data_IF_249791746448
#
_entry.id   IF_249791746448
#
_cell.length_a   1.000
_cell.length_b   1.000
_cell.length_c   1.000
_cell.angle_alpha   90.00
_cell.angle_beta   90.00
_cell.angle_gamma   90.00
#
_symmetry.space_group_name_H-M   'P 1'
#
loop_
_entity.id
_entity.type
_entity.pdbx_description
1 polymer ?
#
# COMPACT_ATOMS: atom_id res chain seq x y z
N UNK A 1 -12.41 -21.97 -1.26
CA UNK A 1 -12.83 -21.21 -1.38
C UNK A 1 -12.62 -20.90 -3.09
N UNK A 2 -11.29 -20.53 -2.54
CA UNK A 2 -10.19 -20.10 -3.68
C UNK A 2 -9.80 -20.55 -4.24
N UNK A 3 -8.78 -21.64 -3.52
CA UNK A 3 -8.24 -22.98 -4.64
C UNK A 3 -8.85 -24.56 -4.58
N UNK A 4 -9.84 -24.82 -4.00
CA UNK A 4 -10.77 -26.04 -3.91
C UNK A 4 -11.43 -25.90 -5.40
N UNK A 5 -11.20 -26.85 -6.17
CA UNK A 5 -11.96 -26.78 -7.82
C UNK A 5 -11.66 -26.10 -8.59
N UNK A 6 -9.92 -25.27 -8.61
CA UNK A 6 -9.57 -24.32 -9.17
C UNK A 6 -8.65 -24.55 -10.00
N UNK A 7 -8.95 -24.67 -11.46
CA UNK A 7 -8.05 -25.54 -12.49
C UNK A 7 -6.64 -24.80 -12.89
N UNK A 8 -7.05 -23.16 -12.08
CA UNK A 8 -5.91 -22.17 -12.26
C UNK A 8 -4.73 -22.15 -11.64
N UNK A 9 -5.02 -22.84 -10.84
CA UNK A 9 -3.70 -23.31 -9.57
C UNK A 9 -3.19 -24.27 -9.79
N UNK A 10 -1.92 -24.12 -10.14
CA UNK A 10 -1.09 -25.65 -10.54
C UNK A 10 -0.83 -26.54 -9.07
N UNK A 11 0.09 -25.84 -8.46
CA UNK A 11 0.51 -26.21 -6.81
C UNK A 11 -0.24 -25.35 -5.98
N UNK A 12 -1.52 -25.57 -4.63
CA UNK A 12 -2.03 -24.97 -3.80
C UNK A 12 -0.90 -24.45 -2.63
N UNK A 13 0.36 -25.39 -2.08
CA UNK A 13 1.42 -25.39 -1.42
C UNK A 13 0.62 -25.85 0.22
N UNK A 14 1.68 -25.67 1.26
CA UNK A 14 0.88 -25.85 2.26
C UNK A 14 0.68 -24.69 3.23
N UNK A 15 -0.27 -24.56 3.95
CA UNK A 15 -0.39 -23.46 4.81
C UNK A 15 0.23 -23.15 5.89
N UNK A 16 1.55 -21.97 6.02
CA UNK A 16 2.80 -21.77 6.76
C UNK A 16 2.00 -20.77 8.03
N UNK A 17 1.84 -21.42 9.11
CA UNK A 17 1.93 -20.16 10.23
C UNK A 17 2.81 -19.39 10.79
N UNK A 18 2.29 -18.39 10.78
CA UNK A 18 3.07 -16.97 10.84
C UNK A 18 2.56 -16.66 11.84
N UNK A 19 3.07 -15.34 12.80
CA UNK A 19 3.41 -15.03 14.34
C UNK A 19 1.77 -14.52 14.55
N UNK A 20 0.93 -13.97 13.31
CA UNK A 20 -0.46 -13.60 13.44
C UNK A 20 -1.21 -13.96 13.01
N UNK A 21 -1.31 -15.46 12.33
CA UNK A 21 -2.12 -16.23 11.39
C UNK A 21 -1.43 -17.40 10.35
N UNK A 22 -2.01 -17.63 9.83
CA UNK A 22 -1.69 -18.87 8.47
C UNK A 22 -1.01 -17.94 7.11
N UNK A 23 -0.32 -18.24 6.75
CA UNK A 23 -0.45 -18.03 5.21
C UNK A 23 -0.12 -19.17 4.07
N UNK A 24 -0.56 -18.91 2.59
CA UNK A 24 -0.41 -20.04 2.01
C UNK A 24 -0.03 -19.33 0.78
N UNK A 25 1.10 -20.28 0.11
CA UNK A 25 2.00 -19.90 -1.11
C UNK A 25 1.13 -21.01 -1.89
N UNK A 26 0.46 -20.34 -2.77
CA UNK A 26 -0.02 -21.39 -4.52
C UNK A 26 0.62 -20.94 -5.61
N UNK A 27 0.41 -21.03 -6.25
CA UNK A 27 1.28 -21.37 -7.83
C UNK A 27 0.03 -20.90 -9.13
N UNK A 28 0.42 -20.71 -10.05
CA UNK A 28 -1.09 -20.52 -11.51
C UNK A 28 0.15 -20.81 -12.44
N UNK A 29 1.64 -21.22 -12.16
CA UNK A 29 2.39 -21.23 -13.14
C UNK A 29 3.65 -22.36 -12.49
N UNK A 30 3.62 -23.16 -13.46
CA UNK A 30 5.80 -23.45 -13.36
C UNK A 30 6.53 -22.55 -14.23
N UNK A 31 7.93 -23.09 -13.32
CA UNK A 31 9.27 -22.31 -13.99
C UNK A 31 9.61 -23.09 -14.34
N UNK A 32 9.94 -23.53 -15.49
CA UNK A 32 10.75 -24.52 -16.10
C UNK A 32 12.41 -24.01 -16.19
N UNK A 33 13.00 -24.74 -15.05
CA UNK A 33 14.56 -24.68 -15.04
C UNK A 33 15.42 -25.73 -16.23
N UNK A 34 16.11 -25.45 -16.89
CA UNK A 34 16.93 -26.11 -17.69
C UNK A 34 18.67 -26.24 -16.80
N UNK A 35 19.11 -27.42 -16.78
CA UNK A 35 20.32 -27.56 -16.01
C UNK A 35 21.33 -27.77 -16.86
N UNK A 36 22.80 -27.23 -15.81
CA UNK A 36 23.85 -27.86 -16.92
C UNK A 36 24.16 -29.02 -17.69
N UNK A 37 22.84 -30.16 -17.68
CA UNK A 37 22.82 -31.43 -18.33
C UNK A 37 21.87 -31.48 -19.39
N UNK A 38 21.21 -30.32 -19.55
CA UNK A 38 19.79 -30.38 -20.10
C UNK A 38 19.05 -30.94 -19.73
N UNK A 39 19.06 -31.19 -18.23
CA UNK A 39 17.20 -31.67 -17.72
C UNK A 39 16.57 -31.15 -17.39
N UNK A 40 15.08 -31.05 -18.00
CA UNK A 40 14.04 -30.21 -17.74
C UNK A 40 13.45 -30.41 -15.99
N UNK A 41 13.73 -29.23 -15.26
CA UNK A 41 13.22 -29.41 -13.61
C UNK A 41 12.24 -28.50 -13.78
N UNK A 42 10.50 -28.87 -13.46
CA UNK A 42 9.64 -27.84 -13.16
C UNK A 42 10.00 -27.48 -11.49
N UNK A 43 9.42 -26.17 -11.35
CA UNK A 43 8.96 -26.02 -9.95
C UNK A 43 8.45 -25.04 -9.71
N UNK A 44 7.49 -25.06 -9.01
CA UNK A 44 6.09 -23.87 -8.59
C UNK A 44 6.32 -22.43 -8.44
N UNK A 45 6.02 -21.71 -8.97
CA UNK A 45 6.18 -20.74 -9.16
C UNK A 45 6.07 -19.25 -7.81
N UNK A 46 5.37 -19.98 -7.25
CA UNK A 46 4.70 -19.49 -5.65
C UNK A 46 4.18 -18.02 -5.80
N UNK A 47 3.60 -17.73 -7.16
CA UNK A 47 3.29 -16.50 -7.60
C UNK A 47 1.91 -15.67 -7.13
N UNK A 48 1.22 -16.28 -5.85
CA UNK A 48 0.10 -16.01 -4.96
C UNK A 48 0.06 -16.38 -3.56
N UNK A 49 0.16 -15.38 -2.68
CA UNK A 49 -0.11 -15.66 -1.42
C UNK A 49 -1.28 -15.34 -0.93
N UNK A 50 -2.04 -16.20 0.06
CA UNK A 50 -3.01 -16.02 0.70
C UNK A 50 -2.52 -15.50 2.36
N UNK A 51 -2.39 -14.58 2.59
CA UNK A 51 -1.96 -14.23 4.11
C UNK A 51 -3.13 -14.52 4.61
N UNK A 52 -3.62 -15.30 5.89
CA UNK A 52 -4.73 -15.36 6.95
C UNK A 52 -3.89 -15.01 7.91
N UNK A 53 -5.27 -14.12 8.56
CA UNK A 53 -5.34 -13.89 10.44
C UNK A 53 -6.56 -14.44 10.81
N UNK A 54 -5.88 -14.67 12.66
CA UNK A 54 -6.53 -15.08 13.78
C UNK A 54 -7.40 -14.20 14.30
N UNK A 55 -8.24 -13.74 14.06
CA UNK A 55 -8.72 -12.49 15.13
C UNK A 55 -10.50 -12.75 15.25
N UNK A 56 -11.14 -13.33 16.29
CA UNK A 56 -12.34 -13.11 16.67
C UNK A 56 -12.85 -11.71 16.96
N UNK A 57 -13.95 -11.98 16.08
CA UNK A 57 -14.91 -10.82 16.26
C UNK A 57 -14.40 -9.38 15.17
N UNK A 58 -14.98 -8.98 14.14
CA UNK A 58 -15.16 -7.88 13.66
C UNK A 58 -14.73 -6.62 14.55
N UNK A 59 -13.90 -5.91 14.58
CA UNK A 59 -13.16 -4.81 15.65
C UNK A 59 -12.35 -3.78 15.41
N UNK A 60 -12.29 -2.58 16.05
CA UNK A 60 -11.40 -1.67 15.61
C UNK A 60 -10.06 -2.20 15.67
N UNK A 61 -9.94 -3.02 17.12
CA UNK A 61 -8.13 -3.65 17.43
C UNK A 61 -7.84 -4.73 16.00
N UNK A 62 -9.08 -5.30 15.05
CA UNK A 62 -8.60 -6.30 13.81
C UNK A 62 -7.91 -4.96 12.64
N UNK A 63 -8.39 -3.91 12.73
CA UNK A 63 -8.16 -2.48 11.96
C UNK A 63 -6.59 -2.05 12.24
N UNK A 64 -6.57 -1.85 13.38
CA UNK A 64 -4.93 -1.75 13.67
C UNK A 64 -4.12 -2.78 13.56
N UNK A 65 -4.16 -4.18 13.99
CA UNK A 65 -3.41 -5.23 13.70
C UNK A 65 -3.54 -5.96 12.34
N UNK A 66 -4.13 -5.00 11.15
CA UNK A 66 -4.26 -5.68 10.10
C UNK A 66 -3.17 -4.31 9.00
N UNK A 67 -3.26 -3.03 9.27
CA UNK A 67 -2.40 -1.47 9.02
C UNK A 67 -0.89 -1.94 9.06
N UNK A 68 -0.43 -1.87 10.22
CA UNK A 68 1.06 -2.39 10.22
C UNK A 68 1.72 -3.70 9.53
N UNK A 69 0.84 -4.37 8.40
CA UNK A 69 0.85 -5.65 7.50
C UNK A 69 0.99 -5.22 6.41
N UNK A 70 0.17 -4.12 5.85
CA UNK A 70 -0.15 -3.41 4.90
C UNK A 70 0.99 -2.05 4.68
N UNK A 71 0.98 -1.70 5.91
CA UNK A 71 1.82 -0.70 5.75
C UNK A 71 3.20 -1.37 5.62
N UNK A 72 3.91 -2.81 5.95
CA UNK A 72 5.15 -2.88 6.15
C UNK A 72 5.43 -2.96 4.43
N UNK A 73 5.29 -3.30 3.22
CA UNK A 73 5.59 -3.62 1.59
C UNK A 73 5.78 -1.28 1.70
N UNK A 74 4.40 -0.91 2.22
CA UNK A 74 4.66 0.73 1.85
C UNK A 74 5.90 1.19 2.11
N UNK A 75 6.61 0.99 3.79
CA UNK A 75 7.73 1.27 4.04
C UNK A 75 8.94 0.77 3.43
N UNK A 76 8.80 -0.56 2.55
CA UNK A 76 9.80 -1.07 2.24
C UNK A 76 10.03 -0.16 0.85
N UNK A 77 9.29 -0.06 0.42
CA UNK A 77 8.76 0.85 -1.07
C UNK A 77 9.36 2.22 -0.78
N UNK A 78 8.61 3.32 0.24
CA UNK A 78 9.34 4.31 0.75
C UNK A 78 10.93 4.56 1.24
N UNK A 79 11.38 3.62 1.33
CA UNK A 79 12.95 3.66 1.47
C UNK A 79 13.82 3.69 0.09
N UNK A 80 13.01 3.26 -1.27
CA UNK A 80 13.88 2.73 -2.16
C UNK A 80 13.06 4.37 -3.21
N UNK A 81 12.21 4.73 -3.20
CA UNK A 81 11.57 5.45 -3.65
C UNK A 81 11.58 6.90 -3.50
N UNK A 82 12.41 7.91 -4.06
CA UNK A 82 13.20 9.19 -3.61
C UNK A 82 12.02 10.09 -3.24
N UNK A 83 12.32 10.03 -2.07
CA UNK A 83 11.61 11.40 -1.79
C UNK A 83 11.04 12.55 -1.99
N UNK A 84 12.45 12.99 -2.61
CA UNK A 84 11.37 14.46 -3.77
C UNK A 84 10.33 14.10 -4.94
N UNK A 85 10.47 13.02 -5.02
CA UNK A 85 9.72 12.41 -6.52
C UNK A 85 8.18 12.79 -5.92
N UNK A 86 7.27 13.44 -6.90
CA UNK A 86 6.24 13.35 -6.63
C UNK A 86 5.53 11.92 -7.55
N UNK A 87 3.97 11.98 -6.85
CA UNK A 87 2.87 11.54 -7.27
C UNK A 87 2.90 11.42 -8.81
N UNK A 88 3.15 10.60 -10.03
CA UNK A 88 3.35 11.10 -11.91
C UNK A 88 2.47 9.60 -12.10
N UNK A 89 2.31 9.46 -13.68
CA UNK A 89 1.32 8.15 -13.95
C UNK A 89 2.67 6.84 -14.12
N UNK A 90 3.62 7.80 -14.40
CA UNK A 90 4.84 6.76 -14.75
C UNK A 90 4.94 6.05 -13.64
N UNK A 91 5.30 6.41 -12.49
CA UNK A 91 5.22 6.16 -10.38
C UNK A 91 4.59 4.92 -10.80
N UNK A 92 3.31 5.68 -10.63
CA UNK A 92 2.06 4.50 -10.78
C UNK A 92 1.90 3.39 -11.32
N UNK A 93 2.23 3.60 -12.53
CA UNK A 93 2.74 2.43 -13.38
C UNK A 93 3.23 1.20 -13.02
N UNK A 94 4.78 1.61 -12.81
CA UNK A 94 5.61 1.22 -11.96
C UNK A 94 5.22 0.48 -10.85
N UNK A 95 5.01 1.22 -9.71
CA UNK A 95 4.28 0.09 -8.68
C UNK A 95 3.19 -0.53 -8.52
N UNK A 96 2.26 -0.43 -9.89
CA UNK A 96 0.99 -1.19 -9.96
C UNK A 96 1.84 -2.39 -10.85
N UNK A 97 3.05 -2.39 -11.08
CA UNK A 97 3.33 -3.71 -11.88
C UNK A 97 2.91 -4.83 -10.83
N UNK A 98 3.59 -6.35 -11.71
CA UNK A 98 3.40 -7.77 -10.97
C UNK A 98 4.51 -7.83 -9.85
N UNK A 99 5.50 -7.36 -10.22
CA UNK A 99 6.54 -7.49 -9.28
C UNK A 99 6.71 -6.79 -7.75
N UNK A 100 5.99 -5.54 -8.11
CA UNK A 100 5.91 -4.59 -6.77
C UNK A 100 5.23 -5.13 -5.53
N UNK A 101 5.81 -5.19 -4.58
CA UNK A 101 5.59 -6.14 -2.60
C UNK A 101 4.06 -5.56 -2.51
N UNK A 102 3.47 -5.11 -3.04
CA UNK A 102 2.21 -4.50 -2.78
C UNK A 102 1.27 -5.66 -2.91
N UNK A 103 0.02 -5.88 -1.41
CA UNK A 103 -0.85 -6.79 -1.21
C UNK A 103 -1.66 -5.94 -2.68
N UNK A 104 -2.74 -6.72 -3.47
CA UNK A 104 -3.32 -6.87 -4.49
C UNK A 104 -4.55 -6.32 -3.99
N UNK A 105 -5.11 -6.92 -2.97
CA UNK A 105 -6.78 -6.87 -2.35
C UNK A 105 -6.53 -7.45 -1.08
N UNK A 106 -7.46 -6.66 0.02
CA UNK A 106 -7.90 -7.78 0.97
C UNK A 106 -9.45 -7.93 0.32
N UNK A 107 -9.62 -9.06 1.14
CA UNK A 107 -11.08 -9.84 0.97
C UNK A 107 -11.46 -9.92 2.15
N UNK A 108 -12.77 -9.55 2.52
CA UNK A 108 -13.79 -9.97 3.69
C UNK A 108 -14.40 -10.47 3.60
N UNK A 109 -14.14 -11.72 3.75
CA UNK A 109 -15.85 -13.06 3.74
C UNK A 109 -16.49 -12.84 4.85
N UNK A 110 -17.89 -12.00 4.46
CA UNK A 110 -18.97 -11.90 5.53
C UNK A 110 -20.12 -12.97 5.28
N UNK A 111 -21.10 -13.14 6.46
CA UNK A 111 -21.54 -13.96 6.38
C UNK A 111 -23.05 -13.62 7.18
N UNK A 112 -22.91 -12.54 7.03
CA UNK A 112 -24.26 -11.51 7.94
C UNK A 112 -24.74 -10.29 6.76
N UNK A 113 -25.85 -10.12 7.58
CA UNK A 113 -25.99 -8.57 7.23
C UNK A 113 -25.37 -7.34 7.41
N UNK A 114 -25.05 -6.67 6.64
CA UNK A 114 -24.08 -5.53 7.03
C UNK A 114 -23.78 -5.37 9.05
N UNK A 115 -22.61 -4.98 9.49
CA UNK A 115 -22.79 -4.46 10.71
C UNK A 115 -22.34 -3.06 10.97
N UNK A 116 -22.39 -2.60 11.80
CA UNK A 116 -21.43 -1.15 12.22
C UNK A 116 -20.26 -1.34 12.26
N UNK A 117 -19.17 -2.82 12.69
CA UNK A 117 -18.00 -2.86 13.26
C UNK A 117 -17.42 -3.43 11.63
N UNK A 118 -17.97 -4.23 11.44
CA UNK A 118 -17.37 -3.99 9.54
C UNK A 118 -17.47 -2.94 8.75
N UNK A 119 -18.34 -1.88 8.74
CA UNK A 119 -18.65 -0.77 7.78
C UNK A 119 -17.37 -0.06 8.82
N UNK A 120 -16.87 -0.13 10.14
CA UNK A 120 -15.76 0.72 10.52
C UNK A 120 -14.52 0.02 9.87
N UNK A 121 -14.27 -0.91 10.05
CA UNK A 121 -13.41 -2.06 9.75
C UNK A 121 -13.09 -1.40 8.21
N UNK A 122 -14.05 -1.40 7.46
CA UNK A 122 -13.77 -1.35 5.76
C UNK A 122 -13.50 0.05 5.74
N UNK A 123 -14.25 1.40 6.60
CA UNK A 123 -13.67 2.27 6.59
C UNK A 123 -12.13 3.11 6.82
N UNK A 124 -11.88 2.21 7.88
CA UNK A 124 -10.32 2.28 8.63
C UNK A 124 -9.09 1.63 7.46
N UNK A 125 -9.66 0.55 6.71
CA UNK A 125 -8.88 -0.46 6.00
C UNK A 125 -8.19 0.19 4.50
N UNK A 126 -9.85 0.50 3.76
CA UNK A 126 -10.20 0.96 2.27
C UNK A 126 -9.25 2.22 2.19
N UNK A 127 -8.80 3.02 2.46
CA UNK A 127 -7.92 4.53 2.17
C UNK A 127 -6.51 3.31 1.78
N UNK A 128 -6.26 2.21 2.78
CA UNK A 128 -4.60 1.49 2.35
C UNK A 128 -4.60 0.27 1.52
N UNK A 129 -5.63 -0.20 1.91
CA UNK A 129 -5.74 -1.39 0.21
C UNK A 129 -6.90 -1.49 -0.26
N UNK A 130 -6.85 -2.01 -1.48
CA UNK A 130 -7.97 -2.28 -2.32
C UNK A 130 -9.07 -3.51 -1.52
N UNK A 131 -9.85 -3.13 -0.90
CA UNK A 131 -11.17 -3.78 -0.35
C UNK A 131 -11.94 -4.73 -0.86
N UNK A 132 -12.20 -5.52 -1.19
CA UNK A 132 -13.04 -6.50 -2.02
C UNK A 132 -14.13 -7.24 -0.95
N UNK A 133 -15.42 -6.95 -0.59
CA UNK A 133 -16.56 -7.86 0.39
C UNK A 133 -17.36 -8.50 -0.64
N UNK A 134 -16.66 -9.74 -0.20
CA UNK A 134 -17.80 -11.11 -0.57
C UNK A 134 -19.23 -11.43 0.65
N UNK A 135 -20.45 -11.74 0.13
CA UNK A 135 -21.05 -12.12 0.93
C UNK A 135 -21.28 -13.95 0.56
N UNK A 136 -21.10 -14.52 1.75
CA UNK A 136 -21.75 -15.87 1.47
C UNK A 136 -22.46 -16.40 2.80
N UNK A 137 -23.46 -17.06 2.32
CA UNK A 137 -24.86 -17.22 3.04
C UNK A 137 -26.09 -17.20 2.53
N UNK A 138 -27.16 -17.15 3.11
CA UNK A 138 -28.53 -16.74 2.91
C UNK A 138 -28.66 -15.54 2.38
N UNK A 139 -28.21 -14.67 3.13
CA UNK A 139 -28.29 -13.44 2.99
C UNK A 139 -27.25 -12.96 1.51
N UNK A 140 -27.51 -12.59 0.35
CA UNK A 140 -26.82 -12.10 -0.25
C UNK A 140 -27.34 -10.81 -0.79
N UNK A 141 -27.38 -10.06 -0.08
CA UNK A 141 -27.69 -8.43 -0.63
C UNK A 141 -26.79 -8.09 -0.40
N UNK A 142 -26.38 -6.86 -1.90
CA UNK A 142 -25.42 -6.33 -2.50
C UNK A 142 -24.66 -5.38 -1.01
N UNK A 143 -23.01 -5.72 -0.87
CA UNK A 143 -22.90 -4.58 0.00
C UNK A 143 -22.86 -3.01 -0.46
N UNK A 144 -23.25 -2.31 0.15
CA UNK A 144 -23.81 -0.47 -0.70
C UNK A 144 -22.38 -0.06 -0.98
N UNK A 145 -22.53 0.49 -1.87
CA UNK A 145 -21.32 0.90 -2.84
C UNK A 145 -20.22 2.19 -2.06
N UNK A 146 -19.52 2.22 -1.21
CA UNK A 146 -18.43 3.01 -0.48
C UNK A 146 -17.65 3.84 -1.13
N UNK A 147 -16.72 5.13 -0.99
CA UNK A 147 -15.88 5.64 -1.44
C UNK A 147 -14.48 4.92 -1.36
N UNK A 148 -13.88 4.79 -1.74
CA UNK A 148 -12.11 3.81 -1.67
C UNK A 148 -12.25 2.24 -1.19
N UNK A 149 -13.51 1.79 -1.35
CA UNK A 149 -13.66 0.46 -2.31
C UNK A 149 -13.38 -0.11 -3.35
N UNK A 150 -13.05 -1.35 -3.60
CA UNK A 150 -12.38 -1.65 -4.91
C UNK A 150 -13.56 -1.90 -5.76
N UNK A 151 -13.26 -1.14 -6.98
CA UNK A 151 -13.95 -0.96 -8.26
C UNK A 151 -14.78 -2.84 -8.78
N UNK A 152 -13.81 -3.26 -8.52
CA UNK A 152 -14.10 -5.08 -8.69
C UNK A 152 -15.04 -5.44 -7.67
N UNK A 153 -16.14 -5.96 -7.69
CA UNK A 153 -17.13 -5.93 -6.91
C UNK A 153 -17.77 -7.32 -7.30
N UNK A 154 -17.42 -8.87 -6.91
CA UNK A 154 -17.64 -10.24 -7.55
C UNK A 154 -19.40 -10.43 -6.29
N UNK A 155 -20.11 -10.61 -7.32
CA UNK A 155 -21.26 -11.23 -7.14
C UNK A 155 -21.26 -12.91 -6.18
N UNK A 156 -19.97 -12.97 -6.67
CA UNK A 156 -19.93 -14.80 -6.22
C UNK A 156 -18.48 -14.76 -6.56
N UNK A 157 -18.50 -16.18 -5.55
CA UNK A 157 -16.96 -16.79 -5.25
C UNK A 157 -16.67 -17.15 -6.65
N UNK A 158 -17.05 -17.43 -8.03
CA UNK A 158 -17.06 -18.11 -8.63
C UNK A 158 -16.39 -16.60 -10.03
N UNK A 159 -17.02 -15.23 -9.62
CA UNK A 159 -16.81 -14.32 -10.30
C UNK A 159 -15.97 -13.93 -9.80
N UNK A 160 -15.07 -14.13 -8.63
CA UNK A 160 -14.21 -13.55 -7.91
C UNK A 160 -12.94 -14.37 -8.23
N UNK A 161 -13.16 -15.78 -8.32
CA UNK A 161 -12.16 -16.18 -8.90
C UNK A 161 -11.60 -16.29 -10.24
N UNK A 162 -12.63 -15.83 -11.50
CA UNK A 162 -12.51 -15.28 -12.33
C UNK A 162 -11.97 -14.35 -12.70
N UNK A 163 -12.25 -12.90 -11.68
CA UNK A 163 -11.62 -11.63 -11.45
C UNK A 163 -9.91 -12.26 -11.61
N UNK A 164 -9.71 -13.21 -9.98
CA UNK A 164 -9.02 -12.82 -10.10
C UNK A 164 -7.10 -13.99 -10.86
N UNK A 165 -7.92 -15.10 -11.08
CA UNK A 165 -7.17 -15.96 -12.03
C UNK A 165 -7.20 -15.92 -13.51
N UNK A 166 -8.52 -15.35 -14.30
CA UNK A 166 -8.76 -15.69 -15.53
C UNK A 166 -8.92 -13.87 -16.08
N UNK A 167 -8.88 -12.58 -15.46
CA UNK A 167 -9.04 -11.60 -16.05
C UNK A 167 -7.84 -10.80 -15.62
N UNK A 168 -6.59 -10.81 -16.52
CA UNK A 168 -5.60 -9.95 -16.30
C UNK A 168 -5.68 -8.39 -16.25
N UNK A 169 -7.40 -7.90 -16.95
CA UNK A 169 -7.67 -6.37 -16.75
C UNK A 169 -8.03 -5.94 -15.44
N UNK A 170 -8.80 -6.94 -15.05
CA UNK A 170 -9.25 -6.77 -12.93
C UNK A 170 -8.08 -6.87 -12.24
N UNK A 171 -6.75 -7.83 -12.73
CA UNK A 171 -5.37 -7.86 -11.94
C UNK A 171 -4.88 -6.14 -11.80
N UNK A 172 -5.04 -6.00 -13.24
CA UNK A 172 -4.04 -4.59 -13.63
C UNK A 172 -4.79 -3.53 -12.69
N UNK A 173 -6.23 -3.42 -12.61
CA UNK A 173 -6.91 -2.55 -11.86
C UNK A 173 -6.98 -2.21 -10.39
N UNK A 174 -6.80 -3.34 -9.88
CA UNK A 174 -6.46 -3.86 -8.61
C UNK A 174 -5.03 -3.28 -8.09
N UNK A 175 -4.07 -3.68 -8.98
CA UNK A 175 -2.62 -3.62 -8.81
C UNK A 175 -2.24 -2.12 -9.40
N UNK A 176 -3.44 -1.05 -10.12
CA UNK A 176 -3.45 0.45 -9.80
C UNK A 176 -3.83 0.60 -8.53
N UNK A 177 -5.06 0.18 -8.51
CA UNK A 177 -5.76 0.92 -6.96
C UNK A 177 -5.22 0.60 -5.92
N UNK A 178 -4.03 -0.29 -5.89
CA UNK A 178 -3.21 -0.59 -4.57
C UNK A 178 -2.10 0.28 -4.75
N UNK A 179 -1.46 0.57 -5.88
CA UNK A 179 -0.44 1.71 -5.87
C UNK A 179 -0.83 3.39 -5.99
N UNK A 180 -2.15 3.46 -6.13
CA UNK A 180 -2.70 5.08 -5.47
C UNK A 180 -2.76 4.92 -4.51
N UNK A 181 -3.12 3.94 -3.48
CA UNK A 181 -3.50 3.90 -1.95
C UNK A 181 -1.87 3.95 -1.39
N UNK A 182 -1.02 3.40 -1.63
CA UNK A 182 0.52 3.54 -1.75
C UNK A 182 0.98 5.23 -1.71
N UNK A 183 0.79 5.41 -3.20
CA UNK A 183 1.09 6.69 -3.10
C UNK A 183 0.40 7.79 -2.22
N UNK A 184 -0.69 7.59 -1.58
CA UNK A 184 -1.21 8.67 -1.42
C UNK A 184 -0.93 8.52 0.25
N UNK A 185 -1.39 7.65 0.79
CA UNK A 185 -0.15 7.38 2.23
C UNK A 185 1.10 7.95 1.86
N UNK A 186 1.92 7.48 0.96
CA UNK A 186 3.49 8.18 1.28
C UNK A 186 3.05 10.14 1.18
N UNK A 187 2.20 10.62 0.32
CA UNK A 187 1.55 11.89 0.26
C UNK A 187 1.30 12.30 1.98
N UNK A 188 0.47 11.54 2.31
CA UNK A 188 0.14 12.36 4.01
C UNK A 188 1.29 12.00 4.67
N UNK A 189 2.19 10.88 4.93
CA UNK A 189 3.18 10.87 5.65
C UNK A 189 4.33 12.01 5.19
N UNK A 190 4.63 12.30 4.55
CA UNK A 190 5.32 13.59 4.05
C UNK A 190 5.04 14.85 4.66
N UNK A 191 3.41 14.93 4.39
CA UNK A 191 2.80 16.10 4.70
C UNK A 191 3.02 16.30 6.73
N UNK A 192 2.55 14.98 7.46
CA UNK A 192 2.91 14.69 8.51
C UNK A 192 4.48 15.31 9.19
N UNK A 193 4.80 15.25 8.16
CA UNK A 193 6.67 15.10 8.62
C UNK A 193 7.16 16.42 8.48
N UNK A 194 6.42 16.72 7.32
CA UNK A 194 6.44 18.67 7.57
C UNK A 194 6.27 19.77 7.93
N UNK A 195 4.93 19.25 8.89
CA UNK A 195 4.21 20.08 9.85
C UNK A 195 5.07 19.39 11.19
N UNK A 196 5.44 18.52 11.72
CA UNK A 196 6.13 18.05 12.24
C UNK A 196 7.70 18.89 12.42
N UNK A 197 7.73 18.91 11.54
CA UNK A 197 9.64 20.03 10.86
C UNK A 197 9.41 21.31 11.49
N UNK A 198 8.01 22.06 10.73
CA UNK A 198 7.82 23.12 11.31
C UNK A 198 7.45 23.41 12.41
N UNK A 199 7.06 22.75 13.39
CA UNK A 199 6.74 22.74 14.49
C UNK A 199 7.87 23.09 15.51
N UNK A 200 8.97 22.41 15.10
CA UNK A 200 10.07 21.98 16.16
C UNK A 200 10.89 23.26 15.26
N UNK A 201 10.62 23.60 14.51
CA UNK A 201 11.79 25.10 13.88
C UNK A 201 11.10 26.79 14.62
N UNK A 202 9.93 26.75 14.57
CA UNK A 202 8.81 27.19 15.66
C UNK A 202 9.60 27.21 16.88
N UNK A 203 9.22 25.80 17.74
CA UNK A 203 9.50 25.91 19.26
C UNK A 203 11.12 26.43 19.21
N UNK A 204 11.90 25.74 18.80
CA UNK A 204 13.40 26.25 18.81
C UNK A 204 13.75 27.93 18.61
N UNK A 205 13.12 28.56 17.50
CA UNK A 205 12.80 29.94 17.80
C UNK A 205 12.59 30.57 18.78
N UNK A 206 11.46 29.83 19.03
CA UNK A 206 10.39 30.53 20.55
C UNK A 206 11.21 30.24 21.90
N UNK A 207 12.31 28.97 21.63
CA UNK A 207 12.77 28.73 22.89
C UNK A 207 14.25 29.35 22.71
N UNK A 208 14.80 29.68 21.74
CA UNK A 208 16.10 30.11 21.68
C UNK A 208 15.58 32.25 21.59
N UNK A 209 14.64 32.49 21.32
CA UNK A 209 14.08 33.45 21.55
C UNK A 209 13.03 33.57 22.95
N UNK A 210 13.90 33.72 24.20
CA UNK A 210 12.66 33.11 25.24
C UNK A 210 12.33 34.87 25.69
N UNK A 211 12.12 35.60 24.82
CA UNK A 211 11.10 36.60 24.85
C UNK A 211 10.55 36.41 25.68
N UNK A 212 10.08 36.97 27.13
CA UNK A 212 8.79 37.13 27.82
C UNK A 212 7.76 37.25 27.07
N UNK A 213 6.61 36.48 26.66
CA UNK A 213 5.38 36.40 26.49
C UNK A 213 4.83 37.81 26.70
N UNK A 214 4.72 38.88 26.26
CA UNK A 214 3.61 40.35 26.34
C UNK A 214 2.47 40.17 25.68
N UNK A 215 1.75 39.57 26.32
CA UNK A 215 0.43 39.34 25.81
C UNK A 215 -0.10 41.29 25.29
N UNK A 216 -0.11 42.20 26.67
CA UNK A 216 -0.72 43.54 25.88
C UNK A 216 0.40 43.93 24.70
N UNK A 217 1.86 43.88 24.60
CA UNK A 217 2.03 43.88 23.53
C UNK A 217 2.02 43.48 22.29
N UNK A 218 1.75 42.29 22.42
CA UNK A 218 1.01 41.37 21.33
C UNK A 218 -0.66 42.11 20.72
N UNK A 219 -1.08 42.22 21.58
CA UNK A 219 -2.61 42.77 21.47
C UNK A 219 -2.18 43.93 20.86
N UNK A 220 -1.92 45.16 21.11
CA UNK A 220 -1.35 45.93 20.35
C UNK A 220 -0.66 45.74 18.93
N UNK A 221 0.29 44.97 19.06
CA UNK A 221 0.91 44.90 17.62
C UNK A 221 -0.12 44.14 16.29
N UNK A 222 -1.59 43.57 16.78
CA UNK A 222 -2.24 42.91 16.46
C UNK A 222 -3.37 43.46 16.04
N UNK A 223 -4.21 44.40 16.93
CA UNK A 223 -4.99 45.85 16.61
C UNK A 223 -4.49 46.37 15.32
N UNK A 224 -2.73 47.05 15.53
CA UNK A 224 -2.58 47.81 14.60
C UNK A 224 -2.61 46.96 12.86
N UNK A 225 -1.94 45.95 13.09
CA UNK A 225 -1.79 45.28 11.86
C UNK A 225 -3.72 44.76 11.08
N UNK A 226 -4.71 44.54 12.01
CA UNK A 226 -5.94 44.39 11.31
C UNK A 226 -6.32 45.29 11.20
N UNK A 227 -6.29 46.78 11.91
CA UNK A 227 -6.64 47.93 11.02
C UNK A 227 -5.53 48.46 9.95
N UNK A 228 -4.36 48.05 9.72
CA UNK A 228 -3.83 48.07 8.38
C UNK A 228 -4.43 47.12 7.40
N UNK A 229 -4.55 46.04 7.67
CA UNK A 229 -4.99 44.69 6.85
C UNK A 229 -6.43 44.97 6.07
N UNK A 230 -7.23 45.59 7.39
CA UNK A 230 -8.83 45.76 7.06
C UNK A 230 -8.56 47.34 6.16
N UNK A 231 -7.95 48.61 6.54
CA UNK A 231 -7.90 49.35 5.03
C UNK A 231 -7.11 49.13 4.16
N UNK A 232 -6.22 48.32 3.89
CA UNK A 232 -6.32 47.40 2.63
C UNK A 232 -6.63 47.22 2.12
N UNK A 233 -7.21 46.02 2.71
CA UNK A 233 -8.74 45.65 1.78
C UNK A 233 -9.76 46.49 1.83
N UNK A 234 -10.43 47.52 2.28
CA UNK A 234 -11.33 48.88 1.99
C UNK A 234 -10.72 49.19 1.01
N UNK A 235 -9.59 49.84 0.31
CA UNK A 235 -8.77 50.06 -0.50
C UNK A 235 -8.67 49.41 -1.92
N UNK A 236 -8.14 48.38 -1.73
CA UNK A 236 -8.49 46.89 -2.56
C UNK A 236 -9.51 47.00 -3.34
N UNK A 237 -11.05 47.06 -2.87
CA UNK A 237 -12.06 46.84 -3.88
C UNK A 237 -12.57 47.98 -4.71
N UNK A 238 -11.42 48.97 -5.05
CA UNK A 238 -11.86 50.04 -5.88
C UNK A 238 -11.06 50.09 -7.24
N UNK A 239 -9.99 49.21 -7.26
CA UNK A 239 -9.18 49.23 -8.75
C UNK A 239 -9.02 47.30 -8.66
N UNK A 240 -8.98 46.95 -9.81
CA UNK A 240 -8.87 45.98 -10.63
C UNK A 240 -7.01 46.33 -10.93
N UNK A 241 -6.28 44.77 -10.39
CA UNK A 241 -5.55 43.93 -11.28
C UNK A 241 -4.07 43.27 -9.96
N UNK A 242 -4.23 42.01 -10.33
CA UNK A 242 -3.27 41.05 -9.79
C UNK A 242 -1.50 41.29 -10.15
N UNK A 243 -0.83 41.38 -8.65
CA UNK A 243 0.43 41.99 -8.66
C UNK A 243 1.29 40.62 -8.75
N UNK A 244 2.37 40.45 -10.29
CA UNK A 244 2.92 38.56 -10.47
C UNK A 244 4.04 38.69 -9.33
N UNK A 245 3.74 37.54 -8.85
CA UNK A 245 4.46 36.53 -8.24
C UNK A 245 5.85 35.74 -8.64
N UNK A 246 7.33 36.22 -8.65
CA UNK A 246 8.24 35.95 -9.37
C UNK A 246 8.32 34.38 -8.36
N UNK A 247 7.62 33.18 -9.41
CA UNK A 247 8.34 32.01 -8.66
C UNK A 247 9.52 31.76 -10.08
N UNK A 248 10.88 31.09 -8.58
CA UNK A 248 11.78 30.77 -9.01
C UNK A 248 11.97 29.90 -10.18
N UNK A 249 12.71 28.87 -10.55
CA UNK A 249 12.51 28.16 -11.89
C UNK A 249 12.77 26.48 -10.65
N UNK A 250 11.43 25.61 -11.17
CA UNK A 250 12.12 24.17 -10.44
C UNK A 250 13.53 23.48 -10.97
N UNK A 251 14.01 23.19 -9.50
CA UNK A 251 15.29 22.11 -10.04
C UNK A 251 14.56 21.34 -11.33
N UNK A 252 15.53 21.00 -11.65
CA UNK A 252 15.49 19.67 -12.74
C UNK A 252 15.22 18.27 -12.19
N UNK A 253 14.18 17.78 -12.30
CA UNK A 253 13.33 16.44 -11.49
C UNK A 253 13.98 15.71 -12.79
N UNK A 254 14.99 14.75 -12.55
CA UNK A 254 15.40 13.59 -13.26
C UNK A 254 14.38 12.86 -13.50
N UNK A 255 13.88 12.78 -14.95
CA UNK A 255 13.17 11.68 -15.50
C UNK A 255 12.95 10.48 -15.32
N UNK A 256 12.12 9.90 -14.50
CA UNK A 256 12.50 8.58 -14.08
C UNK A 256 12.32 7.52 -15.43
N UNK A 257 11.82 7.83 -16.57
CA UNK A 257 12.28 7.10 -17.70
C UNK A 257 13.75 6.89 -17.93
N UNK A 258 14.70 7.18 -17.21
CA UNK A 258 16.09 7.12 -17.34
C UNK A 258 15.97 5.88 -17.27
N UNK A 259 16.53 4.80 -18.70
CA UNK A 259 16.43 3.22 -18.31
C UNK A 259 17.46 2.87 -17.32
N UNK A 260 18.61 3.49 -16.68
CA UNK A 260 19.30 3.26 -15.53
C UNK A 260 18.90 3.24 -14.52
N UNK A 261 17.81 4.01 -14.20
CA UNK A 261 16.84 4.27 -13.34
C UNK A 261 16.35 3.46 -13.11
N UNK A 262 15.63 2.79 -13.84
CA UNK A 262 14.56 1.27 -13.92
C UNK A 262 15.17 0.60 -13.88
N UNK A 263 16.31 0.19 -14.35
CA UNK A 263 17.64 -1.08 -13.80
C UNK A 263 18.43 -0.84 -12.51
N UNK A 264 18.72 -0.37 -11.57
CA UNK A 264 18.81 0.12 -10.50
C UNK A 264 17.91 0.23 -9.98
N UNK A 265 16.58 0.64 -9.88
CA UNK A 265 15.14 0.14 -9.19
C UNK A 265 14.70 -0.88 -8.90
N UNK A 266 14.64 -1.72 -10.41
CA UNK A 266 14.71 -3.76 -10.77
C UNK A 266 15.66 -4.36 -9.64
N UNK A 267 16.94 -3.70 -9.82
CA UNK A 267 18.01 -4.31 -8.59
C UNK A 267 17.90 -4.26 -6.94
N UNK A 268 17.39 -2.81 -7.22
CA UNK A 268 17.22 -2.56 -5.50
C UNK A 268 15.79 -3.71 -5.09
N UNK A 269 14.84 -3.80 -6.14
CA UNK A 269 13.85 -4.76 -5.08
C UNK A 269 14.27 -6.08 -4.83
N UNK A 270 15.29 -6.44 -5.69
CA UNK A 270 16.06 -7.93 -5.32
C UNK A 270 16.47 -8.29 -3.96
N UNK A 271 17.23 -7.30 -3.11
CA UNK A 271 17.64 -7.42 -1.98
C UNK A 271 16.77 -7.62 -0.47
N UNK A 272 15.38 -6.69 -0.85
CA UNK A 272 13.96 -6.78 0.31
C UNK A 272 13.94 -8.07 -0.19
N UNK A 273 13.72 -9.01 -1.05
CA UNK A 273 12.78 -10.07 -1.24
C UNK A 273 13.67 -10.65 -0.99
N UNK A 274 15.37 -11.08 -0.99
CA UNK A 274 15.93 -11.86 -0.56
C UNK A 274 16.13 -11.80 1.08
N UNK A 275 16.74 -10.68 1.65
CA UNK A 275 16.21 -10.14 2.89
C UNK A 275 14.63 -11.21 3.76
N UNK A 276 13.41 -10.90 3.04
CA UNK A 276 12.47 -11.63 3.48
C UNK A 276 12.57 -13.05 3.63
N UNK A 277 13.01 -13.40 2.49
CA UNK A 277 12.92 -14.98 2.90
C UNK A 277 14.17 -15.67 4.11
N UNK A 278 15.23 -14.80 4.06
CA UNK A 278 16.21 -15.32 5.10
C UNK A 278 15.57 -15.16 6.69
N UNK A 279 14.37 -13.76 7.01
CA UNK A 279 13.80 -13.55 8.14
C UNK A 279 12.94 -14.51 8.26
N UNK A 280 12.71 -15.43 7.48
CA UNK A 280 11.30 -16.57 7.52
C UNK A 280 11.85 -17.79 8.13
N UNK A 281 13.16 -18.28 7.55
CA UNK A 281 13.53 -19.37 8.47
C UNK A 281 13.88 -19.34 9.55
N UNK A 282 14.38 -17.75 10.57
CA UNK A 282 14.42 -18.26 11.42
C UNK A 282 13.64 -17.80 12.24
N UNK A 283 12.32 -17.27 12.45
CA UNK A 283 11.05 -17.38 12.55
C UNK A 283 10.47 -18.83 13.01
N UNK A 284 10.11 -19.56 12.14
CA UNK A 284 10.14 -20.93 12.06
C UNK A 284 9.93 -21.70 13.15
N UNK A 285 11.35 -21.48 13.39
CA UNK A 285 11.81 -22.31 15.07
C UNK A 285 10.77 -22.58 16.38
N UNK A 286 10.52 -21.16 16.41
CA UNK A 286 10.14 -20.57 17.78
C UNK A 286 8.76 -20.99 18.38
N UNK A 287 7.94 -21.31 17.11
CA UNK A 287 6.59 -20.95 16.95
C UNK A 287 5.24 -22.31 16.97
N UNK A 288 5.63 -23.12 17.74
CA UNK A 288 5.16 -24.27 17.30
C UNK A 288 4.02 -24.47 18.39
N UNK A 289 2.84 -23.87 19.10
CA UNK A 289 2.51 -23.90 20.06
C UNK A 289 0.92 -22.70 19.90
N UNK A 290 -0.17 -24.14 19.17
CA UNK A 290 -2.06 -23.39 19.45
C UNK A 290 -2.27 -22.08 18.33
N UNK A 291 -3.83 -22.75 18.48
CA UNK A 291 -4.20 -21.83 16.96
C UNK A 291 -5.37 -21.47 17.08
N UNK A 292 -6.48 -21.03 17.02
CA UNK A 292 -7.24 -20.75 15.50
C UNK A 292 -8.52 -20.16 14.53
N UNK A 293 -8.39 -20.04 13.99
CA UNK A 293 -9.92 -19.18 13.21
C UNK A 293 -9.78 -18.42 12.11
N UNK A 294 -10.23 -18.16 10.62
CA UNK A 294 -9.44 -17.61 9.84
C UNK A 294 -10.14 -15.94 8.97
N UNK A 295 -9.55 -15.74 9.23
CA UNK A 295 -10.08 -13.94 7.62
C UNK A 295 -8.47 -13.94 6.51
N UNK A 296 -8.73 -13.50 5.52
CA UNK A 296 -7.61 -13.81 4.52
C UNK A 296 -7.66 -12.43 3.62
N UNK A 297 -6.40 -12.22 3.00
CA UNK A 297 -5.64 -11.09 2.41
C UNK A 297 -4.55 -11.80 1.14
N UNK A 298 -5.09 -11.12 -0.33
CA UNK A 298 -4.50 -11.48 -1.29
C UNK A 298 -3.24 -10.65 -1.85
N UNK A 299 -1.86 -11.40 -2.53
CA UNK A 299 -0.74 -10.84 -3.16
C UNK A 299 -0.17 -12.03 -4.81
N UNK A 300 0.56 -11.16 -5.30
CA UNK A 300 0.65 -11.86 -6.83
C UNK A 300 2.22 -11.59 -6.66
N UNK A 301 3.50 -12.50 -6.81
CA UNK A 301 4.62 -12.05 -6.80
C UNK A 301 5.44 -13.37 -7.97
N UNK A 302 5.31 -13.18 -9.41
CA UNK A 302 6.28 -13.74 -9.85
C UNK A 302 7.33 -13.59 -9.81
N UNK A 303 8.52 -14.51 -10.17
CA UNK A 303 9.91 -14.31 -9.78
C UNK A 303 10.55 -15.50 -11.62
N UNK A 304 11.60 -14.41 -12.07
CA UNK A 304 11.89 -14.77 -13.48
C UNK A 304 12.99 -14.02 -13.52
N UNK A 305 14.25 -14.08 -12.99
CA UNK A 305 15.58 -13.82 -13.66
C UNK A 305 16.56 -14.24 -13.18
N UNK A 306 17.25 -15.03 -14.61
CA UNK A 306 17.61 -16.23 -14.79
C UNK A 306 19.35 -14.99 -15.41
N UNK A 307 20.47 -15.11 -14.35
CA UNK A 307 21.84 -14.22 -15.12
C UNK A 307 22.55 -15.73 -14.78
N UNK A 308 22.85 -16.04 -16.37
CA UNK A 308 23.97 -16.77 -16.40
C UNK A 308 25.58 -15.92 -16.81
N UNK A 309 26.10 -16.63 -15.59
CA UNK A 309 27.91 -16.20 -16.01
C UNK A 309 28.27 -17.53 -16.23
N UNK A 310 28.87 -17.57 -17.56
CA UNK A 310 30.10 -18.38 -18.36
C UNK A 310 31.40 -18.34 -17.59
N UNK A 311 32.15 -18.85 -16.85
CA UNK A 311 33.25 -18.74 -16.75
C UNK A 311 34.00 -19.79 -17.30
N UNK A 312 35.36 -19.58 -18.09
CA UNK A 312 36.14 -20.90 -18.53
C UNK A 312 37.38 -21.13 -17.90
#
# INVERSE_FOLDING_TARGET
LFLDDNEDVVDAGTWEDTSDGSMLRASTDWIEHRDAHGLEKFEPSRNFEIVTRHNGQFNVSVALSVLPIIHSPFHSLAEIIDQRCQPSIALANLIASPWTPLYTALIILSKSAPSSDEDTLIDTLAPHIPVIVLRHGLDQSRFPSRPHMSAFRPSSALVLRNGLFRSPETLSSLRYEAAERFLRWREVERAVESIGASHRETAHYISEKAVVWDKAKWEAEWEIRLSQDVSTRAREDTVTTPPNRVIGPPAPCIDPLHLSSLLSFSLSLLDPARARLQKSVSKFLEKLSDGQVQLAMMGSLCIGIGIGFMLR
#
